data_IF_300231985339
#
_entry.id   IF_300231985339
#
_cell.length_a   1.000
_cell.length_b   1.000
_cell.length_c   1.000
_cell.angle_alpha   90.00
_cell.angle_beta   90.00
_cell.angle_gamma   90.00
#
_symmetry.space_group_name_H-M   'P 1'
#
loop_
_entity.id
_entity.type
_entity.pdbx_description
1 polymer ?
#
# COMPACT_ATOMS: atom_id res chain seq x y z
N UNK A 1 -16.57 -15.51 15.34
CA UNK A 1 -15.36 -15.95 15.80
C UNK A 1 -14.80 -15.18 13.91
N UNK A 2 -15.60 -16.06 13.17
CA UNK A 2 -15.35 -16.52 12.01
C UNK A 2 -14.98 -15.12 10.96
N UNK A 3 -15.04 -13.77 11.32
CA UNK A 3 -14.58 -12.83 10.76
C UNK A 3 -13.47 -12.08 10.63
N UNK A 4 -12.58 -12.38 11.91
CA UNK A 4 -11.13 -11.88 11.60
C UNK A 4 -10.54 -12.63 10.64
N UNK A 5 -10.41 -14.09 10.87
CA UNK A 5 -9.78 -14.19 10.63
C UNK A 5 -10.05 -14.29 8.43
N UNK A 6 -10.69 -14.62 8.33
CA UNK A 6 -11.24 -14.54 6.35
C UNK A 6 -10.68 -12.86 6.33
N UNK A 7 -11.00 -11.77 6.71
CA UNK A 7 -10.01 -10.32 7.09
C UNK A 7 -8.36 -10.54 6.66
N UNK A 8 -8.06 -11.48 7.94
CA UNK A 8 -6.33 -11.42 8.04
C UNK A 8 -6.02 -12.04 6.57
N UNK A 9 -6.43 -13.50 6.33
CA UNK A 9 -6.28 -14.07 5.32
C UNK A 9 -6.36 -12.69 4.07
N UNK A 10 -7.12 -12.39 3.48
CA UNK A 10 -7.21 -11.36 2.24
C UNK A 10 -5.95 -10.42 2.03
N UNK A 11 -5.49 -9.54 3.67
CA UNK A 11 -4.46 -8.96 3.95
C UNK A 11 -3.11 -9.93 4.17
N UNK A 12 -3.38 -10.72 4.56
CA UNK A 12 -1.93 -11.79 3.85
C UNK A 12 -1.66 -12.13 2.28
N UNK A 13 -2.46 -12.37 1.51
CA UNK A 13 -2.91 -12.50 0.64
C UNK A 13 -2.40 -11.82 -0.52
N UNK A 14 -3.40 -10.37 -0.15
CA UNK A 14 -2.69 -9.14 -0.94
C UNK A 14 -0.67 -8.54 -0.34
N UNK A 15 -0.93 -9.12 0.93
CA UNK A 15 0.65 -8.82 1.20
C UNK A 15 1.95 -9.62 0.12
N UNK A 16 1.20 -10.74 0.43
CA UNK A 16 1.96 -11.83 -0.37
C UNK A 16 1.68 -11.80 -1.96
N UNK A 17 1.33 -10.77 -2.59
CA UNK A 17 1.00 -11.03 -3.66
C UNK A 17 2.40 -9.30 -3.88
N UNK A 18 2.03 -8.57 -3.49
CA UNK A 18 2.79 -7.49 -3.62
C UNK A 18 4.18 -7.60 -3.45
N UNK A 19 4.42 -8.40 -2.28
CA UNK A 19 5.90 -9.03 -2.38
C UNK A 19 6.25 -9.95 -3.31
N UNK A 20 5.53 -10.68 -3.73
CA UNK A 20 5.65 -11.54 -5.37
C UNK A 20 6.11 -10.58 -6.10
N UNK A 21 5.20 -10.04 -6.36
CA UNK A 21 5.40 -9.10 -7.61
C UNK A 21 6.80 -8.02 -7.72
N UNK A 22 7.36 -7.86 -6.53
CA UNK A 22 8.30 -7.06 -6.20
C UNK A 22 9.70 -7.56 -6.60
N UNK A 23 9.33 -8.96 -5.64
CA UNK A 23 10.55 -9.84 -6.57
C UNK A 23 10.79 -10.15 -7.86
N UNK A 24 9.24 -10.80 -8.44
CA UNK A 24 9.75 -11.15 -10.03
C UNK A 24 9.84 -9.79 -10.71
N UNK A 25 10.22 -8.37 -9.99
CA UNK A 25 10.24 -6.99 -10.89
C UNK A 25 8.76 -6.98 -11.75
N UNK A 26 7.91 -7.48 -11.28
CA UNK A 26 6.40 -6.76 -12.07
C UNK A 26 6.04 -6.24 -11.25
N UNK A 27 6.43 -4.87 -10.11
CA UNK A 27 5.75 -3.65 -9.69
C UNK A 27 6.09 -2.89 -10.81
N UNK A 28 4.96 -1.77 -11.15
CA UNK A 28 4.91 -0.33 -11.84
C UNK A 28 4.70 0.12 -11.28
N UNK A 29 5.39 1.52 -11.67
CA UNK A 29 5.15 2.43 -11.31
C UNK A 29 4.30 4.09 -11.72
N UNK A 30 3.44 4.01 -10.62
CA UNK A 30 2.32 5.36 -11.51
C UNK A 30 2.62 6.61 -9.87
N UNK A 31 4.02 7.13 -9.57
CA UNK A 31 3.82 8.15 -8.32
C UNK A 31 3.34 9.21 -8.66
N UNK A 32 2.66 8.89 -7.77
CA UNK A 32 1.57 10.75 -7.09
C UNK A 32 2.88 11.78 -7.21
N UNK A 33 2.33 12.82 -7.57
CA UNK A 33 2.81 14.60 -7.04
C UNK A 33 3.50 14.77 -5.84
N UNK A 34 2.77 14.17 -4.68
CA UNK A 34 3.50 13.84 -3.41
C UNK A 34 4.41 13.10 -3.06
N UNK A 35 4.44 11.47 -3.48
CA UNK A 35 5.45 11.17 -3.49
C UNK A 35 6.88 11.74 -4.16
N UNK A 36 6.89 12.57 -4.95
CA UNK A 36 7.67 12.98 -5.92
C UNK A 36 8.44 13.99 -5.32
N UNK A 37 7.48 14.59 -4.22
CA UNK A 37 8.09 15.82 -3.88
C UNK A 37 8.81 15.42 -2.33
N UNK A 38 8.50 14.60 -1.66
CA UNK A 38 8.87 13.60 -0.69
C UNK A 38 9.85 13.05 -1.06
N UNK A 39 10.45 12.39 -2.06
CA UNK A 39 11.69 11.72 -2.72
C UNK A 39 12.62 12.85 -2.84
N UNK A 40 12.29 13.75 -3.25
CA UNK A 40 13.16 14.78 -3.54
C UNK A 40 13.42 15.49 -2.26
N UNK A 41 12.54 16.25 -1.28
CA UNK A 41 13.27 16.45 -0.07
C UNK A 41 14.07 15.74 0.76
N UNK A 42 13.78 14.75 0.67
CA UNK A 42 14.70 13.44 1.66
C UNK A 42 15.43 12.61 0.92
N UNK A 43 15.87 13.14 0.00
CA UNK A 43 17.01 12.51 -1.31
C UNK A 43 16.79 11.32 -1.34
N UNK A 44 15.53 10.90 -1.23
CA UNK A 44 15.18 9.28 -1.95
C UNK A 44 15.20 8.60 -3.45
N UNK A 45 15.41 7.51 -3.12
CA UNK A 45 15.23 6.97 -5.14
C UNK A 45 13.47 6.62 -4.35
N UNK A 46 13.28 6.08 -5.73
CA UNK A 46 12.23 5.45 -6.26
C UNK A 46 12.35 3.97 -5.65
N UNK A 47 13.62 3.19 -5.74
CA UNK A 47 13.90 1.80 -5.66
C UNK A 47 14.33 1.86 -3.87
N UNK A 48 14.84 2.68 -3.54
CA UNK A 48 14.89 2.50 -1.83
C UNK A 48 13.20 2.94 -1.78
N UNK A 49 12.61 3.60 -1.52
CA UNK A 49 11.07 3.99 -1.06
C UNK A 49 10.50 2.71 -1.52
N UNK A 50 10.35 2.38 -2.46
CA UNK A 50 9.19 0.80 -3.26
C UNK A 50 10.16 -0.74 -1.94
N UNK A 51 10.97 -0.62 -2.17
CA UNK A 51 11.83 -1.61 -1.44
C UNK A 51 11.56 -1.41 -0.02
N UNK A 52 11.68 -0.45 0.86
CA UNK A 52 11.62 0.25 2.09
C UNK A 52 9.96 -0.09 2.48
N UNK A 53 9.05 0.13 1.23
CA UNK A 53 7.59 -0.56 1.33
C UNK A 53 7.21 -1.93 1.41
N UNK A 54 7.70 -2.42 0.60
CA UNK A 54 7.32 -3.92 0.53
C UNK A 54 8.12 -4.60 1.68
N UNK A 55 9.29 -4.16 2.06
CA UNK A 55 10.00 -5.13 3.20
C UNK A 55 9.58 -5.02 4.67
N UNK A 56 8.72 -3.89 4.76
CA UNK A 56 7.57 -3.14 6.11
C UNK A 56 6.16 -3.56 5.96
N UNK A 57 5.73 -4.44 4.79
CA UNK A 57 4.50 -4.83 4.89
C UNK A 57 4.37 -5.43 5.76
N UNK A 58 3.47 -5.57 6.63
CA UNK A 58 2.75 -6.59 7.29
C UNK A 58 1.03 -6.11 7.98
N UNK A 59 0.24 -6.86 8.38
CA UNK A 59 -1.24 -6.83 8.60
C UNK A 59 -1.56 -5.72 9.49
N UNK A 60 -0.26 -5.66 10.42
CA UNK A 60 -0.42 -4.57 11.41
C UNK A 60 -0.73 -3.26 10.85
N UNK A 61 0.31 -3.14 9.46
CA UNK A 61 0.11 -2.01 8.99
C UNK A 61 -1.19 -1.64 8.19
N UNK A 62 -1.74 -2.72 7.77
CA UNK A 62 -2.59 -2.36 6.87
C UNK A 62 -3.94 -1.71 7.33
N UNK A 63 -4.02 -0.47 6.83
CA UNK A 63 -5.04 0.74 7.05
C UNK A 63 -6.55 0.36 6.66
N UNK A 64 -6.69 0.62 4.58
CA UNK A 64 -7.93 0.40 3.92
C UNK A 64 -7.30 -0.39 2.72
N UNK A 65 -8.42 -1.30 2.86
CA UNK A 65 -8.81 -2.01 1.13
C UNK A 65 -9.36 -3.28 1.07
N UNK A 66 -9.72 -3.93 0.34
CA UNK A 66 -9.31 -3.20 -0.98
C UNK A 66 -10.93 -2.57 -1.64
N UNK A 67 -10.02 -1.66 -2.20
CA UNK A 67 -11.36 -0.76 -2.71
C UNK A 67 -11.38 -0.48 -4.11
N UNK A 68 -12.36 -0.30 -5.10
CA UNK A 68 -12.12 -0.35 -6.02
C UNK A 68 -11.60 1.45 -6.93
N UNK A 69 -10.48 1.11 -7.55
CA UNK A 69 -9.71 2.18 -8.30
C UNK A 69 -10.68 2.76 -8.91
N UNK A 70 -10.98 4.06 -8.95
CA UNK A 70 -11.50 5.13 -8.95
C UNK A 70 -11.95 5.14 -11.15
N UNK A 71 -10.26 5.28 -11.40
CA UNK A 71 -10.92 4.84 -13.38
C UNK A 71 -9.71 3.96 -13.85
N UNK A 72 -9.57 2.86 -12.77
CA UNK A 72 -8.57 1.75 -13.54
C UNK A 72 -9.53 0.42 -13.06
N UNK A 73 -10.16 0.36 -13.89
CA UNK A 73 -11.33 -0.76 -14.02
C UNK A 73 -10.76 -2.25 -13.58
N UNK A 74 -11.16 -2.95 -12.56
CA UNK A 74 -10.35 -4.20 -11.98
C UNK A 74 -9.04 -4.21 -11.48
N UNK A 75 -8.97 -2.70 -10.83
CA UNK A 75 -7.68 -2.66 -9.94
C UNK A 75 -8.38 -2.40 -8.16
N UNK A 76 -7.93 -2.98 -7.30
CA UNK A 76 -7.89 -2.69 -5.85
C UNK A 76 -6.73 -2.07 -5.46
N UNK A 77 -7.45 -1.10 -4.30
CA UNK A 77 -6.61 -0.01 -3.97
C UNK A 77 -6.72 -0.82 -2.70
N UNK A 78 -5.11 -0.82 -2.21
CA UNK A 78 -4.91 -1.02 -0.50
C UNK A 78 -4.04 0.35 -0.45
N UNK A 79 -4.23 0.25 1.54
CA UNK A 79 -3.11 1.33 1.57
C UNK A 79 -2.68 0.89 3.07
N UNK A 80 -1.74 1.22 3.43
CA UNK A 80 -1.05 0.81 4.46
C UNK A 80 -0.14 2.27 5.15
N UNK A 81 -0.11 2.01 6.38
CA UNK A 81 0.38 3.46 7.51
C UNK A 81 1.56 2.83 7.75
N UNK A 82 2.93 2.87 7.42
CA UNK A 82 4.47 1.93 7.85
C UNK A 82 4.77 2.89 8.86
N UNK A 83 5.79 2.65 9.89
CA UNK A 83 6.61 2.90 10.96
C UNK A 83 7.57 3.14 10.90
N UNK A 84 8.32 4.23 9.98
CA UNK A 84 9.79 4.41 9.85
C UNK A 84 10.74 5.43 10.13
N UNK A 85 11.38 5.17 11.03
CA UNK A 85 12.28 6.17 11.42
C UNK A 85 11.54 7.36 11.97
N UNK A 86 10.48 6.54 13.14
CA UNK A 86 9.68 7.04 14.02
C UNK A 86 8.44 8.07 13.26
N UNK A 87 8.39 7.98 12.13
CA UNK A 87 7.35 8.71 10.97
C UNK A 87 6.16 7.79 10.37
N UNK A 88 5.32 8.18 10.92
CA UNK A 88 3.79 7.23 9.94
C UNK A 88 3.98 7.56 8.56
N UNK A 89 3.91 6.63 7.63
CA UNK A 89 4.20 6.60 6.12
C UNK A 89 3.38 6.20 5.34
N UNK A 90 2.52 7.37 4.87
CA UNK A 90 1.07 6.43 4.05
C UNK A 90 1.58 6.11 2.98
N UNK A 91 1.37 4.58 2.60
CA UNK A 91 1.16 4.02 1.66
C UNK A 91 0.48 3.19 0.34
N UNK A 92 0.11 3.38 -0.52
CA UNK A 92 -0.73 3.43 -1.75
C UNK A 92 -0.15 2.17 -2.70
N UNK A 93 -0.77 0.66 -2.84
CA UNK A 93 -0.86 -0.03 -3.70
C UNK A 93 -2.12 -0.18 -4.66
N UNK A 94 -2.36 -0.04 -6.04
CA UNK A 94 -2.90 -1.04 -6.74
C UNK A 94 -2.37 -2.20 -7.29
N UNK A 95 -3.83 -2.96 -7.03
CA UNK A 95 -3.13 -4.54 -7.10
C UNK A 95 -4.59 -5.23 -7.82
N UNK A 96 -3.96 -6.21 -9.24
CA UNK A 96 -4.61 -6.57 -9.86
C UNK A 96 -4.22 -8.24 -10.40
N UNK A 97 -4.81 -8.58 -11.08
CA UNK A 97 -4.57 -10.13 -11.68
C UNK A 97 -3.20 -10.20 -12.02
N UNK A 98 -2.94 -8.94 -13.20
CA UNK A 98 -1.98 -8.99 -13.80
C UNK A 98 -0.20 -8.58 -13.06
N UNK A 99 -0.77 -7.29 -12.25
CA UNK A 99 0.82 -6.82 -11.89
C UNK A 99 0.16 -5.85 -10.11
N UNK A 100 0.90 -5.24 -9.97
CA UNK A 100 0.91 -4.75 -8.66
C UNK A 100 1.41 -3.01 -9.21
N UNK A 101 0.63 -1.80 -9.24
CA UNK A 101 1.07 -0.32 -9.15
C UNK A 101 1.54 0.12 -7.73
N UNK A 102 2.67 1.12 -7.79
CA UNK A 102 3.15 1.86 -6.56
C UNK A 102 2.70 2.76 -7.00
N UNK A 103 2.03 3.34 -6.04
CA UNK A 103 1.61 5.05 -6.10
C UNK A 103 1.60 5.71 -5.66
N UNK A 104 1.61 5.79 -3.93
CA UNK A 104 1.71 6.57 -3.10
C UNK A 104 3.01 6.35 -2.41
N UNK A 105 3.88 7.14 -1.87
CA UNK A 105 4.58 7.12 -0.55
C UNK A 105 5.38 8.38 0.34
N UNK A 106 4.72 8.86 1.21
CA UNK A 106 4.92 9.96 1.78
C UNK A 106 4.45 10.23 3.29
N UNK A 107 4.54 11.12 4.41
CA UNK A 107 4.42 11.12 5.79
C UNK A 107 2.96 11.84 5.54
N UNK A 108 2.16 10.55 6.55
CA UNK A 108 0.59 10.87 6.65
C UNK A 108 0.06 12.48 7.31
N UNK A 109 -0.92 12.74 6.53
CA UNK A 109 -1.20 14.06 6.49
C UNK A 109 -2.56 14.24 7.15
N UNK A 110 -3.20 12.79 7.22
CA UNK A 110 -4.62 12.93 7.94
C UNK A 110 -4.33 11.89 9.55
N UNK A 111 -4.85 12.28 10.73
CA UNK A 111 -5.52 11.33 11.41
C UNK A 111 -6.19 9.96 11.49
N UNK A 112 -6.07 8.80 11.76
CA UNK A 112 -6.43 7.85 11.82
C UNK A 112 -7.92 7.73 12.06
N UNK A 113 -8.83 7.58 11.65
CA UNK A 113 -9.75 7.39 12.01
C UNK A 113 -10.68 6.44 11.89
N UNK A 114 -11.84 5.96 11.78
CA UNK A 114 -12.47 4.74 11.73
C UNK A 114 -13.05 4.49 10.57
N UNK A 115 -12.90 5.67 9.81
CA UNK A 115 -13.19 5.32 8.14
C UNK A 115 -11.60 4.61 7.37
N UNK A 116 -10.67 4.40 8.41
CA UNK A 116 -9.22 4.10 7.79
C UNK A 116 -9.53 2.57 7.77
N UNK A 117 -10.40 1.70 8.99
CA UNK A 117 -9.90 0.45 9.29
C UNK A 117 -11.17 -0.45 8.87
N UNK A 118 -11.84 0.08 7.70
CA UNK A 118 -13.04 -0.76 7.21
C UNK A 118 -12.85 -1.55 5.95
N UNK A 119 -12.44 -2.59 5.74
CA UNK A 119 -12.71 -3.39 4.83
C UNK A 119 -14.27 -3.26 4.01
N UNK A 120 -14.15 -2.50 2.73
CA UNK A 120 -15.31 -2.79 1.85
C UNK A 120 -15.45 -4.11 1.48
N UNK A 121 -15.70 -4.97 1.59
CA UNK A 121 -16.01 -6.06 0.38
C UNK A 121 -17.93 -5.59 -0.40
N UNK A 122 -16.84 -5.28 -1.86
CA UNK A 122 -17.89 -4.82 -2.69
C UNK A 122 -18.04 -6.06 -3.26
#
# INVERSE_FOLDING_TARGET
MVRNDFRSTIIQLVISRIQSDYYNHKVKSNLHRKTAIYLRDHQLTYRYVLRAAVEHLSEAEYARGPSPHHWLIGNDVFEFILVLNDADIYVKFDVNDKATLFESFHNREKNLDDSWFRLTLS
#
